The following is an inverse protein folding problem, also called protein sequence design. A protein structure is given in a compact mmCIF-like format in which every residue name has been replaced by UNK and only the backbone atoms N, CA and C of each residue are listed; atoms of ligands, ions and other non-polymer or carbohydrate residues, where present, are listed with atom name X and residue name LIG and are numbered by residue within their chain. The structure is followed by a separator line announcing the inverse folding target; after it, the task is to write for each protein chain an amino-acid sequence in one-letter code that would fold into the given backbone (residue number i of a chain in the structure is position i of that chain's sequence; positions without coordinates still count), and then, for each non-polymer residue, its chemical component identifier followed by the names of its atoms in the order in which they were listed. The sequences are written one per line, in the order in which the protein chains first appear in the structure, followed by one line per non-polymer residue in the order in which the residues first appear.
data_IF_233463188465
#
_entry.id   IF_233463188465
#
_cell.length_a   1.000
_cell.length_b   1.000
_cell.length_c   1.000
_cell.angle_alpha   90.00
_cell.angle_beta   90.00
_cell.angle_gamma   90.00
#
_symmetry.space_group_name_H-M   'P 1'
#
loop_
_entity.id
_entity.type
_entity.pdbx_description
1 polymer ?
#
# COMPACT_ATOMS: atom_id res chain seq x y z
N UNK A 1 -9.53 25.60 -17.20
CA UNK A 1 -9.71 26.02 -15.39
C UNK A 1 -9.86 25.07 -14.49
N UNK A 2 -9.09 24.74 -13.96
CA UNK A 2 -8.31 23.75 -13.15
C UNK A 2 -9.79 23.06 -12.47
N UNK A 3 -10.13 21.98 -12.21
CA UNK A 3 -10.23 21.41 -11.12
C UNK A 3 -9.65 19.89 -10.85
N UNK A 4 -8.63 19.62 -10.69
CA UNK A 4 -7.98 18.33 -10.04
C UNK A 4 -7.69 18.37 -8.34
N UNK A 5 -8.86 19.21 -8.17
CA UNK A 5 -8.23 18.82 -6.36
C UNK A 5 -9.39 18.66 -5.04
N UNK A 6 -10.54 17.33 -5.63
CA UNK A 6 -11.55 16.91 -4.28
C UNK A 6 -11.50 15.48 -4.49
N UNK A 7 -10.27 14.63 -5.54
CA UNK A 7 -10.15 13.57 -4.78
C UNK A 7 -9.02 12.64 -4.01
N UNK A 8 -8.65 14.01 -2.92
CA UNK A 8 -7.16 13.70 -2.26
C UNK A 8 -7.94 13.53 -0.61
N UNK A 9 -9.17 13.91 -0.43
CA UNK A 9 -9.83 14.29 0.70
C UNK A 9 -10.28 13.01 1.41
N UNK A 10 -10.87 12.10 0.25
CA UNK A 10 -11.55 10.74 0.91
C UNK A 10 -10.38 9.87 1.08
N UNK A 11 -8.79 9.88 0.30
CA UNK A 11 -8.15 9.28 0.63
C UNK A 11 -7.38 8.78 1.50
N UNK A 12 -7.02 10.45 2.05
CA UNK A 12 -5.56 10.56 3.43
C UNK A 12 -7.18 9.63 4.62
N UNK A 13 -8.03 9.49 4.39
CA UNK A 13 -8.81 8.59 6.11
C UNK A 13 -8.85 7.37 5.90
N UNK A 14 -8.39 7.11 4.43
CA UNK A 14 -7.56 5.47 4.44
C UNK A 14 -6.15 5.16 4.85
N UNK A 15 -5.34 6.49 4.65
CA UNK A 15 -4.36 6.05 5.55
C UNK A 15 -4.19 6.92 7.42
N UNK A 16 -5.44 7.09 7.53
CA UNK A 16 -5.07 7.74 8.94
C UNK A 16 -5.25 6.41 10.16
N UNK A 17 -6.04 5.53 9.06
CA UNK A 17 -6.91 4.60 10.54
C UNK A 17 -6.63 3.22 10.59
N UNK A 18 -5.17 2.63 10.37
CA UNK A 18 -4.32 1.53 10.41
C UNK A 18 -3.07 1.92 10.99
N UNK A 19 -3.00 3.21 12.26
CA UNK A 19 -1.79 2.62 12.87
C UNK A 19 -1.35 1.67 14.32
N UNK A 20 -1.48 0.16 13.92
CA UNK A 20 -1.16 -1.05 15.26
C UNK A 20 -0.63 -2.20 14.57
N UNK A 21 0.76 -1.74 14.31
CA UNK A 21 1.19 -3.14 14.33
C UNK A 21 3.01 -2.84 14.40
N UNK A 22 3.34 -2.80 15.25
CA UNK A 22 5.22 -2.34 15.40
C UNK A 22 6.06 -3.49 14.37
N UNK A 23 5.66 -4.39 14.02
CA UNK A 23 6.24 -5.58 13.56
C UNK A 23 6.08 -5.79 11.35
N UNK A 24 5.34 -4.68 11.35
CA UNK A 24 5.25 -4.18 9.46
C UNK A 24 4.03 -5.21 8.75
N UNK A 25 3.46 -3.96 8.47
CA UNK A 25 2.54 -4.44 6.98
C UNK A 25 2.31 -4.03 6.09
N UNK A 26 3.00 -4.01 4.81
CA UNK A 26 2.90 -3.30 3.74
C UNK A 26 1.97 -4.05 3.19
N UNK A 27 1.06 -2.69 2.61
CA UNK A 27 0.03 -2.57 2.01
C UNK A 27 -0.03 -1.66 0.51
N UNK A 28 -0.13 -2.77 -0.60
CA UNK A 28 -0.10 -2.25 -2.21
C UNK A 28 -1.67 -1.91 -1.97
N UNK A 29 -1.77 -0.34 -1.97
CA UNK A 29 -3.39 -0.31 -2.75
C UNK A 29 -3.32 0.86 -3.83
N UNK A 30 -4.58 0.66 -4.83
CA UNK A 30 -4.88 1.74 -5.67
C UNK A 30 -4.85 3.20 -5.28
N UNK A 31 -3.92 3.91 -5.96
CA UNK A 31 -3.83 5.42 -5.38
C UNK A 31 -4.12 6.24 -6.39
N UNK A 32 -3.76 6.55 -7.55
CA UNK A 32 -4.67 7.66 -9.02
C UNK A 32 -5.17 6.52 -9.42
N UNK A 33 -6.00 7.40 -10.71
CA UNK A 33 -6.93 6.79 -11.59
C UNK A 33 -5.82 5.30 -12.72
N UNK A 34 -4.72 4.94 -12.62
CA UNK A 34 -3.74 4.28 -13.24
C UNK A 34 -2.41 4.17 -12.26
N UNK A 35 -2.43 4.12 -10.77
CA UNK A 35 -1.06 3.87 -10.01
C UNK A 35 -1.53 3.81 -9.15
N UNK A 36 -0.65 2.82 -8.32
CA UNK A 36 -0.10 2.11 -7.37
C UNK A 36 0.30 2.27 -6.15
N UNK A 37 0.33 2.34 -4.77
CA UNK A 37 1.23 3.16 -3.60
C UNK A 37 1.30 1.76 -2.78
N UNK A 38 2.55 1.15 -2.65
CA UNK A 38 3.06 0.78 -1.21
C UNK A 38 2.99 1.42 0.30
N UNK A 39 2.20 1.13 1.07
CA UNK A 39 2.09 1.81 2.42
C UNK A 39 2.77 0.56 3.32
N UNK A 40 3.57 1.61 4.05
CA UNK A 40 4.36 1.09 5.82
C UNK A 40 3.20 0.89 6.92
N UNK A 41 1.98 0.01 7.12
CA UNK A 41 1.64 0.03 8.39
C UNK A 41 2.17 1.17 9.73
N UNK A 42 1.53 2.30 9.87
CA UNK A 42 1.88 3.25 10.96
C UNK A 42 3.07 4.35 10.36
N UNK A 43 3.11 4.25 8.85
CA UNK A 43 3.61 5.60 8.43
C UNK A 43 2.38 5.65 8.00
N UNK A 44 2.20 7.23 7.63
CA UNK A 44 1.19 8.53 7.24
C UNK A 44 1.84 8.55 5.62
N UNK A 45 2.95 8.41 5.24
CA UNK A 45 3.15 8.25 3.58
C UNK A 45 3.55 7.42 3.06
N UNK A 46 2.86 7.02 1.89
CA UNK A 46 3.53 5.91 1.21
C UNK A 46 4.72 5.81 0.91
N UNK A 47 5.64 4.52 1.30
CA UNK A 47 7.01 4.12 1.02
C UNK A 47 7.43 4.38 -0.46
N UNK A 48 6.62 3.83 -1.61
CA UNK A 48 6.46 4.12 -2.51
C UNK A 48 5.60 4.66 -3.55
N UNK A 49 5.41 4.55 -4.92
CA UNK A 49 4.16 4.92 -5.29
C UNK A 49 5.05 4.16 -6.91
N UNK A 50 3.89 3.66 -7.98
CA UNK A 50 4.52 2.94 -8.89
C UNK A 50 2.89 3.23 -9.75
N UNK A 51 3.46 3.44 -11.52
CA UNK A 51 2.41 3.29 -11.88
C UNK A 51 1.76 1.99 -12.45
N UNK A 52 1.80 0.97 -11.93
CA UNK A 52 1.72 -0.71 -12.31
C UNK A 52 1.53 -1.25 -10.89
N UNK A 53 0.19 -2.16 -10.84
CA UNK A 53 0.22 -2.76 -9.97
C UNK A 53 1.19 -4.22 -9.48
N UNK A 54 1.77 -4.79 -10.63
CA UNK A 54 2.71 -5.54 -11.30
C UNK A 54 4.07 -5.37 -10.04
N UNK A 55 4.57 -3.88 -10.43
CA UNK A 55 5.24 -3.21 -10.04
C UNK A 55 5.23 -2.98 -8.24
N UNK A 56 4.17 -2.42 -8.32
CA UNK A 56 4.30 -2.13 -6.76
C UNK A 56 4.09 -3.82 -6.11
N UNK A 57 3.56 -4.78 -6.39
CA UNK A 57 3.52 -6.29 -5.61
C UNK A 57 5.07 -6.52 -5.33
N UNK A 58 5.76 -6.47 -6.69
CA UNK A 58 6.93 -6.83 -6.51
C UNK A 58 8.10 -5.80 -5.75
N UNK A 59 7.48 -4.76 -5.42
CA UNK A 59 8.48 -4.04 -4.47
C UNK A 59 7.72 -4.22 -3.03
N UNK A 60 6.51 -4.24 -2.48
CA UNK A 60 6.05 -4.82 -1.54
C UNK A 60 6.44 -6.18 -1.02
N UNK A 61 6.13 -6.97 -1.87
CA UNK A 61 7.28 -8.48 -1.83
C UNK A 61 8.93 -8.34 -1.21
N UNK A 62 9.52 -7.67 -2.26
CA UNK A 62 10.76 -7.32 -1.36
C UNK A 62 11.13 -6.57 -0.24
N UNK A 63 10.62 -5.69 -0.32
CA UNK A 63 10.27 -4.95 1.27
C UNK A 63 9.84 -6.13 2.44
N UNK A 64 9.27 -6.81 2.49
CA UNK A 64 8.29 -7.81 3.58
C UNK A 64 9.25 -9.25 3.54
N UNK A 65 9.83 -9.21 2.37
CA UNK A 65 11.00 -10.76 2.44
C UNK A 65 11.98 -9.45 3.62
N UNK A 66 13.04 -8.50 3.13
CA UNK A 66 13.84 -7.80 3.44
C UNK A 66 13.47 -7.33 5.16
N UNK A 67 12.49 -7.42 5.52
CA UNK A 67 11.90 -6.75 6.51
C UNK A 67 11.24 -7.96 7.74
N UNK A 68 11.25 -9.36 6.94
CA UNK A 68 11.12 -10.60 7.41
C UNK A 68 8.77 -10.59 8.12
N UNK A 69 8.28 -9.97 7.18
CA UNK A 69 7.19 -9.42 7.75
C UNK A 69 6.01 -9.73 5.98
N UNK A 70 4.44 -9.20 6.37
CA UNK A 70 3.65 -9.39 5.50
C UNK A 70 3.37 -8.21 4.43
N UNK A 71 2.75 -8.34 3.48
CA UNK A 71 2.16 -7.77 1.98
C UNK A 71 1.15 -8.46 2.28
N UNK A 72 0.36 -6.73 2.18
CA UNK A 72 -1.00 -7.48 1.78
C UNK A 72 -1.22 -6.42 0.31
N UNK A 73 -1.77 -7.16 -0.58
CA UNK A 73 -1.91 -6.68 -1.88
C UNK A 73 -3.68 -6.28 -2.18
N UNK A 74 -4.07 -4.73 -2.28
CA UNK A 74 -5.61 -4.93 -2.16
C UNK A 74 -5.66 -4.80 -3.95
N UNK A 75 -6.89 -5.28 -4.49
CA UNK A 75 -7.19 -5.16 -5.78
C UNK A 75 -8.00 -3.55 -5.88
N UNK A 76 -8.00 -3.30 -6.84
CA UNK A 76 -8.94 -2.23 -7.81
C UNK A 76 -10.10 -1.57 -6.62
N UNK A 77 -10.58 -2.38 -6.45
CA UNK A 77 -11.77 -2.37 -5.11
C UNK A 77 -11.47 -1.88 -3.74
N UNK A 78 -9.73 -1.66 -3.95
CA UNK A 78 -9.34 -1.83 -2.38
C UNK A 78 -9.27 -2.69 -1.48
N UNK A 79 -10.34 -3.94 -1.75
CA UNK A 79 -10.15 -5.29 -0.90
C UNK A 79 -8.86 -6.05 -1.27
N UNK A 80 -8.65 -6.70 -0.28
CA UNK A 80 -7.73 -7.56 -0.41
C UNK A 80 -7.32 -9.13 -0.94
N UNK A 81 -7.16 -9.34 -1.88
CA UNK A 81 -6.80 -10.22 -3.08
C UNK A 81 -5.80 -10.80 -3.00
N UNK A 82 -4.74 -10.63 -2.57
CA UNK A 82 -3.43 -11.74 -1.86
C UNK A 82 -2.55 -11.21 -0.61
N UNK A 83 -1.93 -12.08 -0.01
CA UNK A 83 -1.43 -11.67 0.98
C UNK A 83 -0.03 -12.92 0.92
N UNK A 84 1.03 -11.68 1.32
CA UNK A 84 2.66 -12.70 1.38
C UNK A 84 2.80 -12.85 3.06
N UNK A 85 3.40 -13.70 3.64
CA UNK A 85 3.73 -13.96 4.30
C UNK A 85 5.25 -14.05 4.59
N UNK A 86 6.45 -13.37 4.97
CA UNK A 86 7.66 -13.59 4.73
C UNK A 86 8.43 -13.79 6.47
N UNK A 87 7.62 -13.88 7.63
CA UNK A 87 7.84 -14.15 8.86
C UNK A 87 8.92 -15.19 9.18
N UNK A 88 8.90 -16.74 8.28
CA UNK A 88 9.29 -17.60 8.66
C UNK A 88 10.00 -18.47 7.43
N UNK A 89 10.53 -17.03 6.69
CA UNK A 89 11.98 -17.40 5.38
C UNK A 89 12.86 -17.09 6.34
#
# INVERSE_FOLDING_TARGET
MTNKRDNQIDRDQYFKERAGTDDARFHVVPHDEESWAVKIEGRQEPACTKDSKSEAIKEAKRMAEESKTIAYIHDDDGKIEQQHNYMES
#
